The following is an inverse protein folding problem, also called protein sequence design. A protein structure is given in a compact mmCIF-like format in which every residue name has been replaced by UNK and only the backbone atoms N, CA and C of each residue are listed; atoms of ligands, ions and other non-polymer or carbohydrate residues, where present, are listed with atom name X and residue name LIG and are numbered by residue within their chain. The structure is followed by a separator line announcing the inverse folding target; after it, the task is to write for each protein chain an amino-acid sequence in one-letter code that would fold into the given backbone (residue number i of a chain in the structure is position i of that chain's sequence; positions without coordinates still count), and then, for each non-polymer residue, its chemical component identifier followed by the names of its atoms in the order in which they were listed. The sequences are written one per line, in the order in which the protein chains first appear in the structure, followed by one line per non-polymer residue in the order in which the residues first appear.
data_IF_858129805087
#
_entry.id   IF_858129805087
#
_cell.length_a   1.000
_cell.length_b   1.000
_cell.length_c   1.000
_cell.angle_alpha   90.00
_cell.angle_beta   90.00
_cell.angle_gamma   90.00
#
_symmetry.space_group_name_H-M   'P 1'
#
loop_
_entity.id
_entity.type
_entity.pdbx_description
1 polymer ?
#
# COMPACT_ATOMS: atom_id res chain seq x y z
N UNK A 1 -2.95 -11.45 -8.99
CA UNK A 1 -1.84 -11.37 -7.80
C UNK A 1 -2.00 -10.41 -6.96
N UNK A 2 -1.58 -10.57 -5.95
CA UNK A 2 -1.32 -9.79 -4.86
C UNK A 2 -0.36 -9.36 -4.58
N UNK A 3 0.29 -8.34 -3.95
CA UNK A 3 1.36 -8.12 -3.10
C UNK A 3 1.18 -7.25 -1.89
N UNK A 4 1.97 -7.67 -1.09
CA UNK A 4 1.70 -7.44 0.60
C UNK A 4 3.09 -6.41 0.52
N UNK A 5 2.79 -5.13 1.33
CA UNK A 5 3.73 -4.32 1.70
C UNK A 5 4.02 -3.69 3.18
N UNK A 6 5.03 -4.10 3.46
CA UNK A 6 5.51 -3.39 5.20
C UNK A 6 5.96 -2.25 4.90
N UNK A 7 5.48 -1.17 5.18
CA UNK A 7 6.00 0.83 5.23
C UNK A 7 6.83 0.68 6.23
N UNK A 8 7.99 1.19 6.60
CA UNK A 8 8.17 1.83 7.90
C UNK A 8 9.25 2.71 7.69
N UNK A 9 9.45 4.04 8.77
CA UNK A 9 9.58 5.30 8.79
C UNK A 9 8.91 6.46 9.71
N UNK A 10 8.45 7.38 8.96
CA UNK A 10 7.62 8.51 9.72
C UNK A 10 6.63 8.49 9.16
N UNK A 11 5.84 7.00 8.88
CA UNK A 11 4.53 7.20 7.57
C UNK A 11 3.26 7.20 8.55
N UNK A 12 3.05 7.39 9.42
CA UNK A 12 1.69 7.14 10.35
C UNK A 12 1.48 8.92 10.85
N UNK A 13 0.02 9.08 10.90
CA UNK A 13 -0.57 10.34 11.36
C UNK A 13 0.44 11.40 10.01
N UNK A 14 0.69 11.26 9.13
CA UNK A 14 1.41 11.99 8.26
C UNK A 14 0.74 11.82 6.56
N UNK A 15 -0.91 11.43 6.49
CA UNK A 15 -1.61 10.99 5.47
C UNK A 15 -1.05 10.19 4.88
N UNK A 16 -0.46 8.95 5.14
CA UNK A 16 0.61 8.14 4.20
C UNK A 16 -0.23 7.08 3.64
N UNK A 17 -1.57 6.90 4.31
CA UNK A 17 -2.77 5.79 3.93
C UNK A 17 -3.80 6.70 2.84
N UNK A 18 -3.92 7.37 3.07
CA UNK A 18 -4.98 8.28 2.15
C UNK A 18 -4.07 8.38 1.15
N UNK A 19 -2.42 8.84 0.73
CA UNK A 19 -2.08 8.86 -0.43
C UNK A 19 -1.88 7.07 -0.83
N UNK A 20 -1.42 6.39 -0.36
CA UNK A 20 -1.74 5.12 -0.89
C UNK A 20 -2.77 4.73 -1.36
N UNK A 21 -4.33 4.71 -0.84
CA UNK A 21 -5.54 4.55 -1.37
C UNK A 21 -5.82 5.05 -2.82
N UNK A 22 -5.29 6.69 -2.44
CA UNK A 22 -5.45 7.70 -3.61
C UNK A 22 -5.31 7.07 -5.31
N UNK A 23 -3.61 6.73 -4.44
CA UNK A 23 -2.78 6.14 -5.92
C UNK A 23 -3.41 4.78 -6.58
N UNK A 24 -3.58 3.49 -5.34
CA UNK A 24 -4.09 2.52 -5.58
C UNK A 24 -5.58 2.46 -6.69
N UNK A 25 -6.24 3.14 -6.02
CA UNK A 25 -7.65 3.56 -6.74
C UNK A 25 -7.29 4.19 -8.12
N UNK A 26 -6.04 5.19 -8.43
CA UNK A 26 -6.01 5.40 -9.95
C UNK A 26 -5.40 4.39 -10.93
N UNK A 27 -4.80 3.37 -10.05
CA UNK A 27 -4.20 2.34 -10.75
C UNK A 27 -5.38 1.00 -10.96
N UNK A 28 -6.39 1.49 -10.42
CA UNK A 28 -7.90 0.08 -10.30
C UNK A 28 -6.95 -1.41 -9.69
N UNK A 29 -6.33 -0.88 -8.41
CA UNK A 29 -5.97 -1.97 -7.35
C UNK A 29 -7.01 -2.04 -6.46
N UNK A 30 -7.04 -3.01 -5.50
CA UNK A 30 -8.13 -3.45 -4.96
C UNK A 30 -6.97 -3.84 -3.46
N UNK A 31 -7.70 -3.29 -2.34
CA UNK A 31 -6.95 -3.85 -1.29
C UNK A 31 -7.17 -2.98 -0.44
N UNK A 32 -6.30 -2.61 0.64
CA UNK A 32 -6.25 -1.74 1.57
C UNK A 32 -4.71 -1.56 2.04
N UNK A 33 -5.05 -0.37 2.97
CA UNK A 33 -3.61 0.13 3.68
C UNK A 33 -4.35 0.33 5.33
N UNK A 34 -3.42 -0.02 6.50
CA UNK A 34 -3.41 -0.01 7.87
C UNK A 34 -2.31 0.23 8.47
N UNK A 35 -2.48 0.96 9.84
CA UNK A 35 -1.70 1.13 10.63
C UNK A 35 -1.08 0.02 11.39
N UNK A 36 0.46 -0.46 11.46
CA UNK A 36 0.02 -1.41 12.63
C UNK A 36 0.83 -1.16 13.39
N UNK A 37 1.04 -1.43 14.56
CA UNK A 37 1.10 -0.86 16.24
C UNK A 37 2.45 -0.91 16.43
N UNK A 38 3.43 -1.45 15.44
CA UNK A 38 5.00 -1.07 15.65
C UNK A 38 5.25 0.37 15.12
N UNK A 39 4.34 0.90 14.26
CA UNK A 39 4.79 2.15 13.39
C UNK A 39 4.74 2.39 11.91
N UNK A 40 4.59 0.91 11.91
CA UNK A 40 4.64 0.43 10.64
C UNK A 40 3.20 1.15 9.59
N UNK A 41 3.29 1.07 8.25
CA UNK A 41 2.23 0.54 7.65
C UNK A 41 2.09 -0.40 6.95
N UNK A 42 0.84 -1.21 6.77
CA UNK A 42 0.74 -2.58 5.85
C UNK A 42 -0.25 -1.94 5.27
N UNK A 43 0.59 -2.30 3.81
CA UNK A 43 -0.24 -2.25 2.82
C UNK A 43 -0.84 -3.61 1.50
N UNK A 44 -1.84 -3.91 1.37
CA UNK A 44 -2.18 -5.26 0.30
C UNK A 44 -2.53 -4.72 -0.64
N UNK A 45 -2.16 -4.59 -1.88
CA UNK A 45 -2.70 -4.83 -3.36
C UNK A 45 -2.95 -6.00 -3.87
N UNK A 46 -4.37 -5.66 -4.49
CA UNK A 46 -4.48 -6.62 -5.60
C UNK A 46 -5.15 -6.52 -7.17
N UNK A 47 -4.71 -6.95 -8.01
CA UNK A 47 -5.03 -6.18 -9.50
C UNK A 47 -4.49 -6.65 -10.70
N UNK A 48 -5.19 -6.10 -11.79
CA UNK A 48 -4.89 -6.18 -12.90
C UNK A 48 -3.50 -6.90 -13.91
N UNK A 49 -2.51 -5.86 -13.10
CA UNK A 49 -0.78 -6.31 -13.73
C UNK A 49 -0.18 -6.23 -12.95
N UNK A 50 1.27 -6.35 -13.29
CA UNK A 50 2.49 -6.08 -13.02
C UNK A 50 2.83 -5.14 -12.57
N UNK A 51 2.18 -4.56 -14.19
CA UNK A 51 2.76 -2.70 -14.19
C UNK A 51 2.08 -1.72 -13.06
N UNK A 52 1.13 -2.42 -12.87
CA UNK A 52 -0.25 -1.22 -11.51
C UNK A 52 0.67 -1.41 -10.45
N UNK A 53 1.13 -2.80 -10.11
CA UNK A 53 1.69 -2.78 -8.55
C UNK A 53 3.25 -2.57 -8.53
N UNK A 54 3.69 -2.32 -9.84
CA UNK A 54 5.10 -1.74 -9.63
C UNK A 54 5.11 -0.50 -9.22
N UNK A 55 4.23 0.43 -10.46
CA UNK A 55 4.08 1.71 -10.13
C UNK A 55 4.06 1.73 -8.43
N UNK A 56 2.68 1.43 -7.93
CA UNK A 56 2.62 1.56 -6.46
C UNK A 56 3.53 1.35 -5.47
N UNK A 57 4.47 0.17 -5.60
CA UNK A 57 5.64 0.57 -5.16
C UNK A 57 6.83 1.24 -5.48
N UNK A 58 6.93 1.77 -6.11
CA UNK A 58 7.13 3.05 -6.43
C UNK A 58 7.08 4.36 -5.56
N UNK A 59 5.76 4.42 -5.57
CA UNK A 59 4.84 5.51 -5.14
C UNK A 59 4.98 5.06 -3.74
N UNK A 60 5.00 4.45 -2.76
CA UNK A 60 5.48 3.54 -1.64
C UNK A 60 6.47 4.31 -1.13
N UNK A 61 7.69 3.99 -1.97
CA UNK A 61 8.98 4.10 -1.51
C UNK A 61 9.37 5.82 -1.72
N UNK A 62 8.44 6.49 -2.66
CA UNK A 62 8.87 8.21 -2.55
C UNK A 62 7.79 8.52 -1.70
N UNK A 63 6.44 8.08 -0.88
CA UNK A 63 5.90 8.98 0.08
C UNK A 63 5.22 10.16 -0.62
N UNK A 64 3.94 10.79 0.27
CA UNK A 64 3.90 12.02 0.27
C UNK A 64 4.85 13.01 0.91
N UNK A 65 4.68 14.40 0.57
CA UNK A 65 5.74 15.05 1.23
C UNK A 65 5.92 14.91 2.82
N UNK A 66 5.08 14.94 3.54
CA UNK A 66 5.23 14.72 5.06
C UNK A 66 5.50 13.43 5.68
N UNK A 67 5.97 12.79 4.84
CA UNK A 67 5.90 11.15 5.09
C UNK A 67 7.55 11.16 4.64
N UNK A 68 8.32 9.79 5.45
CA UNK A 68 9.73 9.69 5.37
C UNK A 68 9.92 8.12 5.73
N UNK A 69 9.63 7.82 4.16
CA UNK A 69 9.61 6.34 3.90
C UNK A 69 11.69 5.81 4.49
N UNK A 70 11.71 4.95 5.22
CA UNK A 70 13.04 4.22 5.59
C UNK A 70 13.42 2.78 4.46
N UNK A 71 12.08 2.08 4.60
CA UNK A 71 12.10 1.37 3.98
C UNK A 71 11.10 0.58 3.55
N UNK A 72 10.85 -0.31 2.55
CA UNK A 72 9.68 -0.74 2.39
C UNK A 72 10.35 -2.81 1.28
N UNK A 73 9.81 -3.00 2.45
CA UNK A 73 9.42 -4.72 2.56
C UNK A 73 8.56 -4.92 1.46
N UNK A 74 8.32 -5.80 0.49
CA UNK A 74 7.60 -6.63 -0.28
C UNK A 74 7.17 -8.27 -0.39
N UNK A 75 6.27 -8.63 -0.14
CA UNK A 75 5.88 -10.04 0.16
C UNK A 75 5.21 -10.36 -1.17
N UNK A 76 5.25 -11.24 -2.16
CA UNK A 76 4.23 -11.42 -3.29
C UNK A 76 3.41 -12.74 -2.75
N UNK A 77 2.24 -12.09 -2.75
CA UNK A 77 1.03 -13.63 -2.32
C UNK A 77 0.34 -14.18 -3.50
N UNK A 78 -0.16 -15.05 -3.58
CA UNK A 78 -1.24 -15.33 -4.37
C UNK A 78 -2.88 -14.88 -4.37
N UNK A 79 -2.88 -14.89 -2.89
CA UNK A 79 -4.49 -14.32 -2.38
C UNK A 79 -4.31 -14.11 -1.06
N UNK A 80 -5.10 -12.51 -0.46
CA UNK A 80 -5.32 -12.51 0.70
C UNK A 80 -6.88 -12.43 1.04
N UNK A 81 -7.42 -12.99 1.54
CA UNK A 81 -8.94 -13.44 2.29
C UNK A 81 -9.44 -11.79 2.80
N UNK A 82 -8.80 -10.61 3.49
CA UNK A 82 -8.63 -9.70 4.00
C UNK A 82 -9.22 -8.51 2.54
N UNK A 83 -8.64 -9.20 2.03
CA UNK A 83 -9.07 -7.79 0.47
C UNK A 83 -10.32 -7.83 0.00
N UNK A 84 -10.91 -6.59 -0.05
CA UNK A 84 -12.22 -6.48 -0.52
C UNK A 84 -12.27 -6.25 -2.09
N UNK A 85 -13.18 -6.95 -2.54
CA UNK A 85 -13.41 -7.00 -3.72
C UNK A 85 -14.08 -5.54 -4.26
N UNK A 86 -13.05 -5.18 -5.33
CA UNK A 86 -13.52 -3.67 -6.26
C UNK A 86 -13.19 -2.31 -5.17
N UNK A 87 -12.58 -2.29 -4.12
CA UNK A 87 -12.30 -1.33 -3.45
C UNK A 87 -10.81 -1.40 -3.00
N UNK A 88 -10.45 0.03 -2.81
CA UNK A 88 -9.16 0.09 -1.25
C UNK A 88 -9.72 1.04 -0.64
N UNK A 89 -9.36 0.50 0.42
CA UNK A 89 -9.86 0.51 1.68
C UNK A 89 -8.59 1.08 2.33
N UNK A 90 -9.56 2.23 3.60
CA UNK A 90 -8.37 2.86 4.56
C UNK A 90 -8.83 2.16 6.19
N UNK A 91 -7.77 1.36 6.70
CA UNK A 91 -8.31 0.81 7.68
C UNK A 91 -7.39 1.19 8.58
#
# INVERSE_FOLDING_TARGET
MTRRFLVAGQVQGVGFRWFVARHARGLGLSGFARNLPDGRVEVVATGGDDAALARLEELLRAGPAHARVEMVERHDEEDDPRVPTRSFEIR
#
